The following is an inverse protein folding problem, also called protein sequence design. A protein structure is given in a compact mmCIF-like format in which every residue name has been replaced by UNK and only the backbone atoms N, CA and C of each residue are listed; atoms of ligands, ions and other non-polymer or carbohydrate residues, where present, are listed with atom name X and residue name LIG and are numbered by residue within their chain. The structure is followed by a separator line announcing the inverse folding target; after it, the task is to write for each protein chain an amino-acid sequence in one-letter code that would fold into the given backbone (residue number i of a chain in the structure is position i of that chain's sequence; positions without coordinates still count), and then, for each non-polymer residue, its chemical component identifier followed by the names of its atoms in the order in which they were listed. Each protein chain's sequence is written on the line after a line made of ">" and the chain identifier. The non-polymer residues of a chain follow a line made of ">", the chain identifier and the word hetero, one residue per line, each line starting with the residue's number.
data_IF_003938427611
#
_entry.id   IF_003938427611
#
_cell.length_a   1.000
_cell.length_b   1.000
_cell.length_c   1.000
_cell.angle_alpha   90.00
_cell.angle_beta   90.00
_cell.angle_gamma   90.00
#
_symmetry.space_group_name_H-M   'P 1'
#
loop_
_entity.id
_entity.type
_entity.pdbx_description
1 polymer ?
#
# COMPACT_ATOMS: atom_id res chain seq x y z
N UNK A 1 13.77 -61.74 48.51
CA UNK A 1 12.48 -61.53 47.61
C UNK A 1 12.63 -61.25 46.17
N UNK A 2 11.90 -62.22 45.50
CA UNK A 2 12.30 -62.27 44.18
C UNK A 2 10.82 -61.45 43.58
N UNK A 3 10.80 -60.75 43.08
CA UNK A 3 9.75 -59.70 42.58
C UNK A 3 9.42 -60.51 41.14
N UNK A 4 8.35 -61.16 41.23
CA UNK A 4 7.72 -61.68 39.72
C UNK A 4 6.70 -60.93 39.09
N UNK A 5 7.67 -59.96 38.07
CA UNK A 5 6.88 -59.12 37.10
C UNK A 5 6.38 -59.70 36.26
N UNK A 6 4.99 -59.75 36.30
CA UNK A 6 4.18 -60.43 35.70
C UNK A 6 4.10 -58.93 34.15
N UNK A 7 4.49 -59.12 33.50
CA UNK A 7 4.77 -58.08 32.55
C UNK A 7 3.50 -58.68 31.32
N UNK A 8 2.22 -57.78 31.67
CA UNK A 8 0.82 -58.06 30.68
C UNK A 8 1.06 -57.60 29.53
N UNK A 9 1.80 -57.78 28.31
CA UNK A 9 1.50 -56.83 27.07
C UNK A 9 0.18 -56.56 26.88
N UNK A 10 -0.06 -55.75 27.08
CA UNK A 10 -1.57 -55.12 27.15
C UNK A 10 -0.88 -54.55 25.22
N UNK A 11 -1.82 -55.55 24.80
CA UNK A 11 -1.71 -54.90 22.76
C UNK A 11 -2.40 -53.52 22.88
N UNK A 12 -2.13 -52.43 22.95
CA UNK A 12 -2.99 -51.19 22.45
C UNK A 12 -3.20 -51.25 21.41
N UNK A 13 -3.75 -51.46 20.61
CA UNK A 13 -4.88 -51.15 19.45
C UNK A 13 -4.71 -49.90 18.86
N UNK A 14 -3.90 -49.78 17.74
CA UNK A 14 -4.04 -48.73 17.23
C UNK A 14 -5.11 -47.29 16.91
N UNK A 15 -6.33 -48.23 16.59
CA UNK A 15 -7.38 -47.66 16.64
C UNK A 15 -8.27 -46.82 17.72
N UNK A 16 -7.50 -47.33 19.11
CA UNK A 16 -8.14 -46.59 20.12
C UNK A 16 -7.18 -45.28 20.72
N UNK A 17 -6.07 -45.50 20.12
CA UNK A 17 -5.32 -44.01 20.35
C UNK A 17 -5.70 -43.37 19.16
N UNK A 18 -6.22 -43.16 18.07
CA UNK A 18 -7.04 -42.49 16.81
C UNK A 18 -8.30 -41.71 17.01
N UNK A 19 -9.20 -43.00 17.99
CA UNK A 19 -10.22 -42.56 18.39
C UNK A 19 -10.18 -41.75 19.86
N UNK A 20 -9.28 -41.63 20.81
CA UNK A 20 -8.78 -40.91 21.68
C UNK A 20 -8.29 -39.51 21.23
N UNK A 21 -7.23 -39.47 20.46
CA UNK A 21 -6.75 -37.98 19.61
C UNK A 21 -7.92 -37.57 18.43
N UNK A 22 -8.95 -38.30 17.95
CA UNK A 22 -9.98 -37.46 17.32
C UNK A 22 -11.31 -36.98 18.49
N UNK A 23 -10.93 -37.51 19.68
CA UNK A 23 -11.85 -36.91 20.75
C UNK A 23 -10.93 -36.05 21.18
N UNK A 24 -9.62 -35.55 21.47
CA UNK A 24 -9.26 -34.70 22.38
C UNK A 24 -9.02 -33.64 21.01
N UNK A 25 -9.13 -33.95 19.77
CA UNK A 25 -8.98 -32.61 18.67
C UNK A 25 -10.33 -32.10 18.62
N UNK A 26 -11.42 -32.45 18.69
CA UNK A 26 -13.08 -32.14 18.93
C UNK A 26 -13.02 -31.55 20.19
N UNK A 27 -12.43 -31.93 21.36
CA UNK A 27 -12.49 -31.40 22.78
C UNK A 27 -11.39 -30.13 22.64
N UNK A 28 -10.53 -29.82 21.82
CA UNK A 28 -9.78 -29.09 21.51
C UNK A 28 -10.27 -27.49 20.85
N UNK A 29 -11.57 -28.10 19.93
CA UNK A 29 -12.31 -27.17 19.03
C UNK A 29 -13.21 -26.17 19.84
N UNK A 30 -13.87 -27.33 20.84
CA UNK A 30 -14.75 -26.52 21.62
C UNK A 30 -14.50 -25.14 22.60
N UNK A 31 -13.63 -25.30 23.12
CA UNK A 31 -12.83 -23.99 24.37
C UNK A 31 -12.62 -22.75 23.33
N UNK A 32 -11.91 -23.16 22.08
CA UNK A 32 -11.58 -21.85 21.21
C UNK A 32 -13.22 -21.63 20.42
N UNK A 33 -13.84 -22.58 20.29
CA UNK A 33 -15.45 -22.06 19.56
C UNK A 33 -16.71 -20.99 21.07
N UNK A 34 -15.99 -21.52 22.23
CA UNK A 34 -16.96 -21.13 23.26
C UNK A 34 -16.34 -19.84 23.52
N UNK A 35 -15.08 -19.37 23.11
CA UNK A 35 -13.87 -18.13 23.53
C UNK A 35 -14.57 -17.28 22.28
N UNK A 36 -14.52 -17.66 21.02
CA UNK A 36 -14.98 -17.27 20.03
C UNK A 36 -16.25 -16.77 20.29
N UNK A 37 -17.38 -17.46 20.37
CA UNK A 37 -19.04 -16.98 20.74
C UNK A 37 -18.62 -16.09 22.02
N UNK A 38 -18.59 -15.88 22.81
CA UNK A 38 -18.06 -15.36 24.38
C UNK A 38 -18.01 -14.13 24.11
N UNK A 39 -16.69 -13.80 23.26
CA UNK A 39 -15.99 -12.90 22.85
C UNK A 39 -17.13 -11.84 21.81
N UNK A 40 -18.06 -12.66 20.95
CA UNK A 40 -19.05 -11.99 20.07
C UNK A 40 -20.12 -11.53 20.85
N UNK A 41 -20.72 -12.19 21.18
CA UNK A 41 -22.09 -12.71 22.08
C UNK A 41 -22.44 -11.90 23.33
N UNK A 42 -21.26 -11.97 24.21
CA UNK A 42 -20.81 -11.39 25.16
C UNK A 42 -20.81 -9.98 26.18
N UNK A 43 -19.82 -9.21 25.46
CA UNK A 43 -19.43 -7.71 25.10
C UNK A 43 -20.31 -6.81 25.03
N UNK A 44 -21.50 -6.82 24.49
CA UNK A 44 -22.43 -5.47 24.48
C UNK A 44 -21.94 -4.92 23.15
N UNK A 45 -21.63 -3.77 23.31
CA UNK A 45 -21.41 -2.65 22.57
C UNK A 45 -19.85 -3.04 21.82
N UNK A 46 -18.68 -2.88 23.23
CA UNK A 46 -17.73 -4.02 22.55
C UNK A 46 -17.20 -5.16 21.63
N UNK A 47 -18.69 -6.13 21.35
CA UNK A 47 -18.61 -6.56 20.86
C UNK A 47 -18.74 -6.46 19.29
N UNK A 48 -19.50 -5.34 19.24
CA UNK A 48 -19.68 -4.86 17.67
C UNK A 48 -18.41 -4.10 16.96
N UNK A 49 -17.41 -4.14 18.07
CA UNK A 49 -16.24 -3.38 17.39
C UNK A 49 -15.42 -4.34 17.36
N UNK A 50 -15.26 -5.27 18.24
CA UNK A 50 -14.52 -6.80 18.10
C UNK A 50 -15.03 -7.39 16.49
N UNK A 51 -16.13 -8.00 16.27
CA UNK A 51 -16.94 -8.38 15.69
C UNK A 51 -16.58 -7.55 14.23
N UNK A 52 -16.32 -6.40 14.29
CA UNK A 52 -15.88 -5.43 13.44
C UNK A 52 -14.48 -5.81 12.77
N UNK A 53 -13.62 -5.98 14.05
CA UNK A 53 -11.85 -5.94 13.66
C UNK A 53 -11.52 -7.66 13.70
N UNK A 54 -12.81 -8.84 14.27
CA UNK A 54 -12.25 -9.92 13.58
C UNK A 54 -12.98 -10.42 12.30
N UNK A 55 -14.17 -10.08 11.85
CA UNK A 55 -14.59 -10.08 10.73
C UNK A 55 -14.94 -8.47 10.04
N UNK A 56 -13.25 -8.64 9.25
CA UNK A 56 -13.01 -7.06 8.46
C UNK A 56 -13.85 -8.47 6.98
N UNK A 57 -14.69 -7.62 6.86
CA UNK A 57 -15.78 -7.90 5.20
C UNK A 57 -14.29 -7.73 4.47
N UNK A 58 -12.95 -8.85 4.16
CA UNK A 58 -12.15 -8.26 2.93
C UNK A 58 -12.64 -8.12 1.87
N UNK A 59 -12.99 -6.98 1.39
CA UNK A 59 -13.81 -6.99 0.22
C UNK A 59 -12.56 -6.67 -0.92
N UNK A 60 -11.46 -7.28 -1.39
CA UNK A 60 -10.35 -7.11 -1.95
C UNK A 60 -10.34 -6.12 -3.07
N UNK A 61 -11.88 -5.66 -3.50
CA UNK A 61 -11.73 -4.42 -4.56
C UNK A 61 -11.27 -2.97 -3.74
N UNK A 62 -12.28 -2.97 -2.99
CA UNK A 62 -12.46 -1.69 -1.99
C UNK A 62 -11.00 -1.46 -1.42
N UNK A 63 -10.27 -2.94 -0.95
CA UNK A 63 -8.79 -2.33 -0.35
C UNK A 63 -8.09 -1.78 -1.54
N UNK A 64 -7.76 -2.86 -2.66
CA UNK A 64 -7.33 -2.31 -3.66
C UNK A 64 -7.11 -0.97 -3.96
N UNK A 65 -8.48 -0.51 -4.11
CA UNK A 65 -8.87 0.91 -4.57
C UNK A 65 -7.97 1.96 -3.41
N UNK A 66 -8.41 1.54 -2.02
CA UNK A 66 -8.12 2.19 -1.36
C UNK A 66 -6.87 1.96 -0.58
N UNK A 67 -5.78 1.18 -1.33
CA UNK A 67 -4.59 1.31 -1.28
C UNK A 67 -3.79 2.20 -2.52
N UNK A 68 -4.39 1.98 -3.48
CA UNK A 68 -3.75 2.70 -4.28
C UNK A 68 -3.95 4.59 -4.44
N UNK A 69 -5.40 4.41 -3.97
CA UNK A 69 -5.49 5.77 -3.51
C UNK A 69 -4.49 6.48 -2.62
N UNK A 70 -3.71 5.42 -1.39
CA UNK A 70 -3.01 5.70 -0.78
C UNK A 70 -1.74 5.96 -0.87
N UNK A 71 -1.23 4.78 -1.50
CA UNK A 71 0.28 5.37 -2.61
C UNK A 71 -0.04 6.58 -3.49
N UNK A 72 -0.91 6.93 -4.19
CA UNK A 72 -1.26 8.11 -4.79
C UNK A 72 -0.77 9.31 -3.98
N UNK A 73 -1.13 9.23 -2.91
CA UNK A 73 -1.31 10.12 -1.91
C UNK A 73 -0.05 10.63 -1.15
N UNK A 74 0.26 9.40 -0.87
CA UNK A 74 1.65 8.96 -0.59
C UNK A 74 2.97 9.50 -1.45
N UNK A 75 2.72 9.22 -3.06
CA UNK A 75 3.69 9.62 -3.55
C UNK A 75 3.87 11.13 -3.91
N UNK A 76 2.50 11.77 -3.99
CA UNK A 76 2.48 13.15 -3.48
C UNK A 76 3.12 13.96 -2.42
N UNK A 77 2.82 13.12 -1.76
CA UNK A 77 3.88 13.76 0.23
C UNK A 77 5.32 13.16 -0.33
N UNK A 78 5.89 12.22 -1.09
CA UNK A 78 6.98 11.96 -1.11
C UNK A 78 7.68 13.12 -2.18
N UNK A 79 7.04 13.77 -3.34
CA UNK A 79 7.50 15.12 -4.29
C UNK A 79 7.64 16.25 -3.31
N UNK A 80 6.55 16.12 -2.74
CA UNK A 80 7.14 17.38 -1.53
C UNK A 80 8.29 17.01 -0.72
N UNK A 81 8.38 16.20 -0.25
CA UNK A 81 9.76 15.84 1.07
C UNK A 81 11.17 15.64 0.25
N UNK A 82 11.14 15.39 -1.05
CA UNK A 82 12.20 15.30 -1.84
C UNK A 82 13.57 16.64 -1.50
N UNK A 83 14.40 16.53 -1.49
CA UNK A 83 15.40 17.24 -1.16
C UNK A 83 16.67 17.14 -1.50
N UNK A 84 17.08 15.70 -2.18
CA UNK A 84 18.80 15.47 -2.52
C UNK A 84 18.48 14.92 -3.87
N UNK A 85 19.21 14.97 -4.94
CA UNK A 85 19.29 14.22 -6.45
C UNK A 85 20.46 13.62 -6.60
N UNK A 86 20.43 12.16 -6.61
CA UNK A 86 20.80 11.03 -6.47
C UNK A 86 21.72 10.95 -8.06
N UNK A 87 22.78 10.92 -8.41
CA UNK A 87 23.80 10.84 -9.29
C UNK A 87 23.43 9.86 -10.48
N UNK A 88 22.34 8.95 -10.69
CA UNK A 88 21.58 8.32 -11.18
C UNK A 88 20.40 9.10 -11.75
N UNK A 89 19.92 10.22 -11.34
CA UNK A 89 18.70 10.69 -11.83
C UNK A 89 17.53 11.09 -10.71
N UNK A 90 17.85 9.90 -9.52
CA UNK A 90 16.75 9.14 -8.74
C UNK A 90 16.44 10.48 -7.42
N UNK A 91 15.73 10.62 -6.91
CA UNK A 91 15.22 11.73 -6.08
C UNK A 91 15.12 10.86 -4.80
N UNK A 92 15.69 11.26 -3.56
CA UNK A 92 15.31 11.27 -2.22
C UNK A 92 15.40 11.72 -1.13
N UNK A 93 14.63 11.45 0.28
CA UNK A 93 14.68 12.38 1.27
C UNK A 93 15.79 11.95 2.06
N UNK A 94 16.60 12.92 2.22
CA UNK A 94 18.03 13.22 3.54
C UNK A 94 17.15 13.20 5.07
N UNK A 95 17.87 12.69 6.02
CA UNK A 95 17.32 12.66 7.59
C UNK A 95 17.17 14.62 7.75
N UNK A 96 18.20 15.01 7.26
CA UNK A 96 17.71 16.26 7.61
C UNK A 96 16.12 16.95 7.41
N UNK A 97 15.97 16.32 6.33
CA UNK A 97 14.05 16.98 5.93
C UNK A 97 13.54 16.30 6.36
N UNK A 98 13.81 15.01 6.73
CA UNK A 98 12.90 13.85 7.51
C UNK A 98 12.62 15.02 9.08
N UNK A 99 13.87 15.21 9.24
CA UNK A 99 13.93 15.58 10.91
C UNK A 99 13.32 17.21 11.10
N UNK A 100 13.78 18.51 9.86
CA UNK A 100 12.77 19.53 9.55
C UNK A 100 11.29 19.54 10.02
N UNK A 101 10.29 18.74 8.72
CA UNK A 101 9.06 18.59 8.96
C UNK A 101 8.68 17.89 10.10
N UNK A 102 9.11 16.61 10.64
CA UNK A 102 8.71 16.43 12.19
C UNK A 102 8.73 17.45 13.26
N UNK A 103 9.94 17.80 13.18
CA UNK A 103 9.86 19.13 13.99
C UNK A 103 8.96 20.59 13.59
N UNK A 104 8.43 20.74 12.49
CA UNK A 104 7.61 21.52 12.23
C UNK A 104 5.86 21.21 12.66
N UNK A 105 6.06 19.62 12.51
CA UNK A 105 4.36 19.20 12.76
C UNK A 105 4.39 19.10 14.43
N UNK A 106 5.41 18.46 15.28
CA UNK A 106 5.57 18.28 16.50
C UNK A 106 5.86 19.95 17.62
N UNK A 107 6.10 21.14 16.72
CA UNK A 107 6.10 22.15 17.18
C UNK A 107 5.23 22.56 18.29
N UNK A 108 3.75 22.51 18.18
CA UNK A 108 2.86 22.98 19.00
C UNK A 108 3.00 21.86 19.97
N UNK A 109 3.42 21.13 20.37
CA UNK A 109 3.79 20.03 21.12
C UNK A 109 5.04 20.15 22.26
N UNK A 110 5.41 21.02 21.93
CA UNK A 110 6.98 21.57 22.89
C UNK A 110 7.18 21.34 24.09
N UNK A 111 5.77 21.22 24.68
CA UNK A 111 6.28 21.48 26.43
C UNK A 111 6.22 19.75 26.61
N UNK A 112 5.96 18.98 25.86
CA UNK A 112 6.09 17.31 25.92
C UNK A 112 7.52 17.03 25.45
N UNK A 113 7.86 17.43 24.22
CA UNK A 113 9.30 17.22 23.55
C UNK A 113 10.04 17.86 23.38
N UNK A 114 11.15 17.49 23.81
CA UNK A 114 12.38 18.42 23.60
C UNK A 114 12.54 18.41 22.19
N UNK A 115 13.69 19.30 21.68
CA UNK A 115 14.56 19.42 20.50
C UNK A 115 15.59 18.18 20.61
N UNK A 116 16.02 17.87 21.26
CA UNK A 116 16.73 15.98 21.36
C UNK A 116 16.29 15.33 20.94
N UNK A 117 15.00 15.06 22.29
CA UNK A 117 13.99 14.14 22.21
C UNK A 117 13.63 13.84 20.79
N UNK A 118 12.98 14.82 19.91
CA UNK A 118 12.57 15.10 18.41
C UNK A 118 13.78 14.53 17.21
N UNK A 119 14.96 14.70 17.70
CA UNK A 119 15.96 14.53 16.91
C UNK A 119 16.37 12.67 17.22
N UNK A 120 16.21 12.54 18.65
CA UNK A 120 16.35 10.89 18.65
C UNK A 120 15.08 10.31 18.04
N UNK A 121 13.74 10.54 17.91
CA UNK A 121 12.84 10.07 17.21
C UNK A 121 12.51 9.89 15.83
N UNK A 122 13.27 11.12 15.06
CA UNK A 122 13.64 11.40 13.94
C UNK A 122 14.89 10.24 13.92
N UNK A 123 15.88 9.88 14.16
CA UNK A 123 17.31 9.04 14.42
C UNK A 123 16.24 7.66 14.13
N UNK A 124 15.52 7.27 15.38
CA UNK A 124 14.88 6.04 14.82
C UNK A 124 13.98 5.94 14.21
N UNK A 125 12.77 6.76 13.42
CA UNK A 125 12.14 6.72 12.65
C UNK A 125 12.49 6.44 11.18
N UNK A 126 13.53 7.19 10.85
CA UNK A 126 14.57 7.48 9.63
C UNK A 126 15.38 6.08 9.85
N UNK A 127 15.94 5.65 10.52
CA UNK A 127 16.99 4.04 10.61
C UNK A 127 15.58 3.04 10.31
N UNK A 128 14.55 2.91 11.30
CA UNK A 128 13.69 1.95 10.72
C UNK A 128 13.57 2.03 9.55
N UNK A 129 13.19 3.07 8.52
CA UNK A 129 13.06 3.26 7.06
C UNK A 129 13.92 2.44 6.28
N UNK A 130 15.45 3.03 6.80
CA UNK A 130 15.92 2.57 5.96
C UNK A 130 16.90 1.32 6.19
N UNK A 131 16.82 0.58 7.41
CA UNK A 131 17.32 -0.38 7.48
C UNK A 131 16.30 -1.20 8.04
N UNK A 132 14.94 -0.96 6.76
CA UNK A 132 13.50 -2.54 6.97
C UNK A 132 14.47 -2.60 5.55
N UNK A 133 15.17 -4.17 6.38
CA UNK A 133 15.25 -5.03 5.53
C UNK A 133 13.93 -5.78 5.24
N UNK A 134 13.67 -6.01 3.99
CA UNK A 134 12.09 -6.50 3.60
C UNK A 134 12.09 -8.11 4.03
N UNK A 135 12.37 -8.24 4.95
CA UNK A 135 12.91 -9.96 5.46
C UNK A 135 11.80 -10.62 5.90
N UNK A 136 10.80 -9.82 6.48
CA UNK A 136 9.61 -10.83 6.61
C UNK A 136 9.54 -12.23 6.43
N UNK A 137 8.73 -12.13 4.91
CA UNK A 137 8.17 -13.35 4.96
C UNK A 137 8.81 -14.26 3.61
N UNK A 138 9.71 -13.34 2.89
CA UNK A 138 10.36 -14.42 1.73
C UNK A 138 12.04 -15.00 2.30
N UNK A 139 12.26 -14.36 3.52
CA UNK A 139 13.14 -15.20 4.12
C UNK A 139 12.65 -16.69 5.14
N UNK A 140 11.48 -16.25 5.77
CA UNK A 140 10.69 -17.13 6.15
C UNK A 140 9.88 -18.29 5.46
N UNK A 141 9.01 -17.94 4.29
CA UNK A 141 8.79 -19.03 3.19
C UNK A 141 10.16 -20.01 2.68
N UNK A 142 11.24 -19.33 3.03
CA UNK A 142 12.75 -19.43 2.23
C UNK A 142 13.22 -20.80 2.97
N UNK A 143 13.34 -20.24 4.06
CA UNK A 143 13.29 -21.06 5.56
C UNK A 143 13.02 -22.56 5.51
N UNK A 144 11.23 -21.93 5.56
CA UNK A 144 10.28 -23.27 5.69
C UNK A 144 10.52 -24.38 4.17
N UNK A 145 10.54 -23.59 3.52
CA UNK A 145 10.92 -24.18 1.95
C UNK A 145 12.19 -24.98 1.29
N UNK A 146 13.02 -24.95 2.60
CA UNK A 146 13.95 -25.59 2.52
C UNK A 146 14.24 -26.83 3.52
N UNK A 147 13.42 -26.42 4.96
CA UNK A 147 13.00 -27.66 5.62
C UNK A 147 11.70 -28.67 5.04
N UNK A 148 11.22 -27.96 3.83
CA UNK A 148 10.13 -29.14 3.41
C UNK A 148 10.89 -29.63 2.35
N UNK A 149 11.66 -29.54 1.97
CA UNK A 149 12.89 -30.03 0.75
C UNK A 149 12.20 -29.54 -0.87
N UNK A 150 11.09 -28.64 -0.52
CA UNK A 150 11.10 -28.04 -2.22
C UNK A 150 11.68 -26.77 -2.13
N UNK A 151 13.00 -27.06 -2.53
CA UNK A 151 14.20 -26.64 -3.26
C UNK A 151 13.86 -26.26 -4.58
N UNK A 152 12.45 -26.21 -5.29
CA UNK A 152 13.06 -26.42 -7.04
C UNK A 152 11.14 -24.89 -6.83
N UNK A 153 10.84 -24.50 -6.10
CA UNK A 153 9.55 -23.55 -6.44
C UNK A 153 10.40 -21.96 -6.79
N UNK A 154 10.93 -21.51 -8.16
CA UNK A 154 10.32 -20.02 -8.20
C UNK A 154 11.98 -19.59 -7.96
N UNK A 155 12.52 -19.57 -8.96
CA UNK A 155 14.21 -18.73 -9.61
C UNK A 155 13.48 -16.91 -9.17
N UNK A 156 14.31 -16.40 -7.75
CA UNK A 156 13.93 -15.06 -7.86
C UNK A 156 13.83 -13.75 -8.60
N UNK A 157 13.21 -13.22 -8.13
CA UNK A 157 13.08 -11.60 -8.20
C UNK A 157 13.45 -10.72 -6.90
N UNK A 158 14.75 -10.99 -6.14
CA UNK A 158 15.30 -10.63 -5.17
C UNK A 158 15.34 -8.98 -6.17
N UNK A 159 14.41 -8.26 -6.09
CA UNK A 159 14.58 -6.87 -6.62
C UNK A 159 15.41 -6.47 -5.21
N UNK A 160 16.83 -6.30 -5.71
CA UNK A 160 18.01 -5.94 -5.15
C UNK A 160 17.25 -4.15 -5.10
N UNK A 161 16.49 -3.80 -4.70
CA UNK A 161 16.44 -2.48 -4.11
C UNK A 161 17.49 -1.41 -3.48
N UNK A 162 18.11 -1.04 -4.32
CA UNK A 162 19.73 -0.07 -3.76
C UNK A 162 20.73 -0.91 -3.39
N UNK A 163 20.98 -1.85 -3.85
CA UNK A 163 22.68 -2.21 -3.58
C UNK A 163 23.48 -1.41 -4.57
N UNK A 164 23.41 0.10 -3.97
CA UNK A 164 24.59 0.83 -4.47
C UNK A 164 24.20 2.34 -3.62
N UNK A 165 22.95 2.48 -2.94
CA UNK A 165 22.41 3.88 -3.03
C UNK A 165 23.22 3.99 -1.55
N UNK A 166 23.44 5.37 -1.05
CA UNK A 166 23.75 6.03 0.07
C UNK A 166 22.43 5.13 0.84
N UNK A 167 23.73 4.93 2.37
CA UNK A 167 22.36 4.33 3.42
C UNK A 167 21.67 5.74 4.35
N UNK A 168 21.81 6.77 3.81
CA UNK A 168 21.01 7.90 4.30
C UNK A 168 20.07 8.64 3.49
N UNK A 169 19.79 7.94 2.51
CA UNK A 169 18.38 7.98 1.95
C UNK A 169 17.58 7.37 1.62
N UNK A 170 16.33 7.84 1.97
CA UNK A 170 14.98 7.14 1.79
C UNK A 170 14.83 7.76 -0.04
N UNK A 171 14.42 6.72 -0.62
CA UNK A 171 13.81 6.42 -2.06
C UNK A 171 12.28 6.55 -1.97
N UNK A 172 12.27 6.60 -3.02
CA UNK A 172 10.43 6.23 -3.36
C UNK A 172 9.67 4.83 -2.69
N UNK A 173 10.76 3.91 -2.89
CA UNK A 173 10.13 2.51 -2.73
C UNK A 173 9.95 2.38 -1.19
N UNK A 174 10.97 2.65 -0.37
CA UNK A 174 11.72 2.61 1.05
C UNK A 174 10.36 3.31 1.85
N UNK A 175 10.08 4.69 1.39
CA UNK A 175 9.32 5.50 1.56
C UNK A 175 7.45 4.80 1.45
N UNK A 176 7.39 4.39 0.06
CA UNK A 176 6.03 3.58 0.13
C UNK A 176 6.37 2.35 1.02
N UNK A 177 6.54 1.27 1.07
CA UNK A 177 7.43 0.58 2.21
C UNK A 177 7.04 0.76 3.10
N UNK A 178 7.56 1.90 3.38
CA UNK A 178 6.87 2.16 5.24
C UNK A 178 5.70 2.88 5.54
N UNK A 179 5.47 3.51 4.22
CA UNK A 179 3.98 4.20 4.38
C UNK A 179 3.18 2.78 4.65
N UNK A 180 2.93 2.11 4.11
CA UNK A 180 2.31 0.60 3.43
C UNK A 180 2.68 -0.99 4.83
N UNK A 181 3.90 -0.37 5.99
CA UNK A 181 3.86 -1.52 6.53
C UNK A 181 2.87 -1.65 7.81
N UNK A 182 2.13 -1.40 7.94
CA UNK A 182 0.74 -1.58 8.56
C UNK A 182 -0.38 -2.20 7.37
N UNK A 183 -0.33 -2.44 6.31
CA UNK A 183 -1.31 -3.19 5.40
C UNK A 183 -1.24 -4.88 5.63
N UNK A 184 -2.31 -5.48 5.74
CA UNK A 184 -2.31 -7.32 5.54
C UNK A 184 -1.76 -7.75 4.63
N UNK A 185 -1.71 -6.98 3.15
CA UNK A 185 -1.54 -6.87 1.95
C UNK A 185 -0.64 -6.19 1.30
N UNK A 186 0.51 -6.65 0.84
CA UNK A 186 1.59 -5.42 0.37
C UNK A 186 1.08 -4.79 -0.85
N UNK A 187 1.58 -3.84 -1.64
CA UNK A 187 1.54 -3.33 -2.78
C UNK A 187 2.11 -4.50 -3.80
N UNK A 188 3.07 -4.71 -3.59
CA UNK A 188 3.88 -6.33 -4.34
C UNK A 188 2.92 -7.52 -5.00
N UNK A 189 2.04 -7.80 -3.32
CA UNK A 189 1.39 -8.79 -3.31
C UNK A 189 -0.08 -8.49 -4.28
N UNK A 190 -0.06 -7.35 -4.43
CA UNK A 190 -1.65 -6.77 -5.33
C UNK A 190 -0.66 -6.85 -6.33
N UNK A 191 0.16 -5.98 -7.21
CA UNK A 191 0.74 -6.03 -8.42
C UNK A 191 1.13 -7.54 -8.64
N UNK A 192 1.38 -8.49 -8.16
CA UNK A 192 1.54 -9.37 -8.53
C UNK A 192 0.45 -10.62 -8.97
N UNK A 193 -1.17 -10.09 -8.26
CA UNK A 193 -1.63 -10.37 -8.55
C UNK A 193 -2.66 -10.12 -9.89
N UNK A 194 -2.25 -8.47 -10.12
CA UNK A 194 -2.66 -8.31 -11.33
C UNK A 194 -1.62 -8.72 -12.71
N UNK A 195 -0.62 -8.91 -12.43
CA UNK A 195 0.32 -9.64 -13.75
C UNK A 195 0.23 -10.43 -14.18
N UNK A 196 -0.48 -10.23 -15.54
CA UNK A 196 -0.60 -11.12 -16.85
C UNK A 196 0.04 -11.94 -17.48
N UNK A 197 1.42 -12.28 -17.27
CA UNK A 197 2.02 -13.34 -17.17
C UNK A 197 2.10 -14.04 -16.11
N UNK A 198 1.52 -14.07 -14.84
CA UNK A 198 1.46 -14.93 -14.03
C UNK A 198 0.97 -16.51 -14.22
N UNK A 199 1.27 -17.53 -14.13
CA UNK A 199 0.82 -18.59 -14.23
C UNK A 199 -0.43 -18.65 -13.11
N UNK A 200 -1.79 -18.87 -13.46
CA UNK A 200 -2.61 -19.28 -12.71
C UNK A 200 -3.15 -20.20 -12.25
N UNK A 201 -3.02 -20.65 -11.11
CA UNK A 201 -2.91 -21.91 -10.53
C UNK A 201 -4.43 -22.36 -10.52
N UNK A 202 -5.20 -23.90 -10.40
CA UNK A 202 -6.27 -24.04 -10.01
C UNK A 202 -7.21 -23.25 -8.96
N UNK A 203 -6.38 -23.60 -7.76
CA UNK A 203 -6.93 -22.93 -6.61
C UNK A 203 -7.08 -21.37 -6.73
N UNK A 204 -6.34 -20.41 -7.29
CA UNK A 204 -6.50 -19.22 -7.72
C UNK A 204 -7.82 -19.22 -8.35
N UNK A 205 -7.69 -19.70 -9.32
CA UNK A 205 -8.98 -19.32 -10.40
C UNK A 205 -10.39 -19.77 -9.62
N UNK A 206 -10.72 -20.93 -8.34
CA UNK A 206 -11.53 -21.18 -7.73
C UNK A 206 -11.76 -20.28 -7.36
N UNK A 207 -10.99 -19.56 -6.16
CA UNK A 207 -10.72 -18.67 -5.27
C UNK A 207 -10.67 -17.21 -5.55
N UNK A 208 -10.22 -16.77 -6.60
CA UNK A 208 -10.07 -15.19 -7.11
C UNK A 208 -11.64 -14.54 -7.80
N UNK A 209 -12.43 -13.88 -7.20
CA UNK A 209 -13.42 -12.86 -7.16
C UNK A 209 -13.92 -12.82 -8.59
N UNK A 210 -15.10 -13.06 -9.30
CA UNK A 210 -15.94 -12.46 -9.99
C UNK A 210 -15.48 -11.33 -10.56
N UNK A 211 -15.13 -10.56 -10.24
CA UNK A 211 -15.67 -9.51 -10.57
C UNK A 211 -14.03 -8.74 -11.02
N UNK A 212 -13.40 -9.36 -10.01
CA UNK A 212 -11.18 -9.30 -10.58
C UNK A 212 -11.42 -10.21 -11.82
N UNK A 213 -11.97 -11.27 -12.04
CA UNK A 213 -11.62 -12.20 -12.79
C UNK A 213 -12.34 -11.23 -14.52
N UNK A 214 -13.22 -10.95 -14.06
CA UNK A 214 -13.81 -10.19 -15.65
C UNK A 214 -13.70 -9.33 -15.77
N UNK A 215 -12.55 -7.96 -15.32
CA UNK A 215 -11.67 -6.79 -15.63
C UNK A 215 -10.45 -7.50 -15.81
N UNK A 216 -9.43 -8.83 -15.53
CA UNK A 216 -8.59 -9.40 -16.33
C UNK A 216 -8.94 -10.03 -17.47
N UNK A 217 -9.92 -11.07 -17.58
CA UNK A 217 -10.38 -11.00 -19.00
C UNK A 217 -10.92 -9.95 -20.44
N UNK A 218 -11.46 -8.98 -19.72
CA UNK A 218 -11.54 -7.98 -20.35
C UNK A 218 -10.28 -6.78 -21.07
N UNK A 219 -9.15 -7.60 -20.23
CA UNK A 219 -8.05 -6.15 -20.46
C UNK A 219 -7.50 -7.75 -21.52
N UNK A 220 -7.62 -9.00 -20.96
CA UNK A 220 -6.82 -9.57 -22.34
C UNK A 220 -7.48 -9.78 -23.08
N UNK A 221 -9.00 -9.41 -23.45
CA UNK A 221 -9.56 -9.80 -24.79
C UNK A 221 -9.19 -7.90 -25.74
N UNK A 222 -9.09 -6.75 -25.08
CA UNK A 222 -8.79 -5.64 -25.77
C UNK A 222 -7.68 -6.33 -26.76
N UNK A 223 -6.40 -6.95 -25.66
CA UNK A 223 -4.84 -7.32 -26.68
C UNK A 223 -5.06 -7.77 -27.42
N UNK A 224 -5.98 -8.93 -27.95
CA UNK A 224 -5.78 -9.81 -28.75
C UNK A 224 -6.51 -9.50 -30.14
N UNK A 225 -6.81 -8.39 -30.34
CA UNK A 225 -7.03 -7.86 -31.81
C UNK A 225 -6.34 -6.71 -32.42
N UNK A 226 -5.06 -7.02 -32.72
CA UNK A 226 -4.12 -6.06 -33.92
C UNK A 226 -4.52 -6.47 -34.99
N UNK A 227 -5.19 -7.81 -35.44
CA UNK A 227 -5.53 -8.28 -36.45
C UNK A 227 -6.40 -7.73 -37.33
N UNK A 228 -7.50 -6.99 -37.13
CA UNK A 228 -8.30 -6.43 -38.26
C UNK A 228 -7.81 -4.97 -38.36
N UNK A 229 -7.31 -5.56 -39.69
CA UNK A 229 -7.07 -4.32 -40.50
C UNK A 229 -7.05 -2.49 -40.91
N UNK A 230 -5.61 -2.34 -40.72
CA UNK A 230 -5.75 -0.71 -41.53
C UNK A 230 -5.98 -1.23 -42.95
N UNK A 231 -7.50 -0.70 -43.18
CA UNK A 231 -7.56 -0.06 -44.73
C UNK A 231 -6.29 0.02 -45.49
N UNK A 232 -5.92 -0.32 -46.39
CA UNK A 232 -4.74 0.66 -47.05
C UNK A 232 -5.34 1.75 -47.81
N UNK A 233 -5.03 2.73 -46.71
CA UNK A 233 -5.71 3.96 -47.53
C UNK A 233 -4.62 4.40 -48.58
N UNK A 234 -5.43 4.11 -50.03
CA UNK A 234 -5.08 4.55 -51.04
C UNK A 234 -4.53 5.98 -50.93
N UNK A 235 -3.82 6.40 -51.28
CA UNK A 235 -3.28 7.89 -51.91
C UNK A 235 -4.12 8.94 -52.63
N UNK A 236 -4.58 9.19 -52.33
CA UNK A 236 -4.82 10.74 -53.45
C UNK A 236 -5.51 11.65 -52.83
N UNK A 237 -5.06 13.11 -53.16
CA UNK A 237 -5.88 14.65 -52.63
C UNK A 237 -6.31 15.36 -51.49
N UNK A 238 -5.10 16.08 -51.05
CA UNK A 238 -5.57 17.67 -51.27
C UNK A 238 -6.36 18.41 -51.00
N UNK A 239 -6.54 18.82 -49.75
CA UNK A 239 -6.42 20.56 -49.51
C UNK A 239 -6.47 21.20 -48.17
N UNK A 240 -5.82 22.07 -48.49
CA UNK A 240 -5.62 23.10 -47.32
C UNK A 240 -6.43 24.12 -46.96
N UNK A 241 -6.60 24.31 -45.68
CA UNK A 241 -7.38 25.99 -45.31
C UNK A 241 -7.32 25.78 -43.74
N UNK A 242 -6.90 26.32 -43.22
CA UNK A 242 -6.62 27.84 -42.53
C UNK A 242 -8.27 27.88 -42.11
N UNK A 243 -8.41 28.49 -40.75
CA UNK A 243 -8.90 29.63 -40.03
C UNK A 243 -9.51 28.25 -38.45
N UNK A 244 -9.53 29.21 -37.30
CA UNK A 244 -9.89 30.26 -36.49
C UNK A 244 -11.42 30.55 -35.79
N UNK A 245 -11.39 30.09 -34.89
CA UNK A 245 -12.36 30.11 -33.87
C UNK A 245 -12.27 29.54 -32.04
N UNK A 246 -12.27 30.01 -31.23
CA UNK A 246 -12.27 31.92 -30.22
C UNK A 246 -13.75 31.53 -30.30
N UNK A 247 -14.10 30.61 -28.92
CA UNK A 247 -15.04 31.50 -27.85
C UNK A 247 -14.89 29.57 -26.83
N UNK A 248 -15.65 29.80 -25.73
CA UNK A 248 -16.24 30.67 -24.90
C UNK A 248 -15.81 29.91 -23.49
N UNK A 249 -14.92 30.70 -22.52
CA UNK A 249 -15.07 30.15 -21.02
C UNK A 249 -16.07 31.29 -20.38
N UNK A 250 -17.52 30.24 -19.79
CA UNK A 250 -18.63 31.43 -18.73
C UNK A 250 -18.03 31.00 -18.12
N UNK A 251 -17.58 31.82 -16.95
CA UNK A 251 -17.43 32.19 -15.76
C UNK A 251 -18.82 31.76 -15.06
N UNK A 252 -18.49 31.04 -14.15
CA UNK A 252 -19.59 30.54 -12.96
C UNK A 252 -18.98 30.97 -11.55
N UNK A 253 -19.77 31.75 -11.10
CA UNK A 253 -19.78 32.51 -9.90
C UNK A 253 -20.27 31.98 -8.94
N UNK A 254 -19.31 31.72 -7.66
CA UNK A 254 -21.02 31.14 -6.64
C UNK A 254 -20.14 30.02 -5.97
N UNK A 255 -19.40 30.62 -4.66
CA UNK A 255 -19.78 30.47 -3.27
C UNK A 255 -18.50 31.26 -2.02
N UNK A 256 -18.79 32.39 -1.52
CA UNK A 256 -17.86 32.92 -0.78
C UNK A 256 -18.18 31.84 0.78
N UNK A 257 -17.18 31.46 0.67
CA UNK A 257 -16.94 30.84 2.76
C UNK A 257 -16.05 31.77 3.23
N UNK A 258 -16.92 32.25 4.18
CA UNK A 258 -16.04 33.32 5.70
C UNK A 258 -14.63 33.17 6.12
N UNK A 259 -13.99 33.99 6.04
CA UNK A 259 -13.04 33.36 6.53
C UNK A 259 -12.84 33.86 8.21
N UNK A 260 -12.33 32.30 8.57
CA UNK A 260 -12.40 32.72 10.20
C UNK A 260 -11.15 33.81 10.71
N UNK A 261 -11.87 35.09 10.98
CA UNK A 261 -11.02 35.93 11.83
C UNK A 261 -10.86 35.61 13.47
N UNK A 262 -9.63 35.17 13.19
CA UNK A 262 -8.80 34.90 15.02
C UNK A 262 -7.99 36.21 15.05
N UNK A 263 -8.34 37.23 15.20
CA UNK A 263 -7.73 38.42 15.76
C UNK A 263 -6.50 37.78 16.64
N UNK A 264 -4.85 37.72 16.58
CA UNK A 264 -3.64 37.99 17.31
C UNK A 264 -3.13 39.18 17.10
N UNK A 265 -2.48 39.97 17.77
CA UNK A 265 -2.28 41.59 17.98
C UNK A 265 -0.39 40.94 18.52
N UNK A 266 0.37 41.71 17.54
CA UNK A 266 1.87 41.66 18.24
C UNK A 266 2.94 40.74 18.45
N UNK A 267 3.84 40.75 17.80
CA UNK A 267 4.88 41.75 17.83
C UNK A 267 5.81 41.64 16.79
N UNK A 268 6.52 42.88 16.26
CA UNK A 268 7.32 42.61 15.54
C UNK A 268 9.00 42.38 15.40
N UNK A 269 9.25 41.64 14.14
CA UNK A 269 10.42 41.64 13.56
C UNK A 269 11.11 40.29 13.50
N UNK A 270 10.98 39.96 12.04
CA UNK A 270 11.89 39.80 11.12
C UNK A 270 11.63 39.50 9.57
N UNK A 271 12.45 40.77 8.53
CA UNK A 271 12.39 41.08 7.43
C UNK A 271 13.16 39.72 6.35
N UNK A 272 12.82 38.85 6.29
CA UNK A 272 13.66 38.17 5.24
C UNK A 272 12.72 36.71 5.13
N UNK A 273 12.41 36.58 3.63
CA UNK A 273 11.74 35.29 3.02
C UNK A 273 10.17 34.83 3.50
N UNK A 274 9.55 35.70 2.82
CA UNK A 274 8.03 35.34 2.80
C UNK A 274 8.33 35.23 0.99
N UNK A 275 7.99 33.86 0.97
CA UNK A 275 8.13 33.63 -0.44
C UNK A 275 5.97 33.29 -0.26
N UNK A 276 5.50 34.47 -0.95
CA UNK A 276 4.29 33.95 -1.09
C UNK A 276 3.37 32.94 -0.92
N UNK A 277 2.95 32.65 0.01
CA UNK A 277 1.93 31.02 -0.13
C UNK A 277 0.99 31.27 -1.38
N UNK A 278 -0.03 32.12 -2.22
CA UNK A 278 -0.02 32.85 -3.25
C UNK A 278 0.41 31.61 -4.33
N UNK A 279 1.61 32.53 -4.27
CA UNK A 279 2.32 31.70 -5.65
C UNK A 279 2.58 29.73 -5.50
N UNK A 280 2.36 29.63 -4.07
CA UNK A 280 2.49 28.13 -3.85
C UNK A 280 0.83 27.37 -4.24
N UNK A 281 -0.19 28.38 -3.93
CA UNK A 281 -1.31 27.79 -4.53
C UNK A 281 -1.76 28.15 -5.96
N UNK A 282 -1.34 28.70 -6.66
CA UNK A 282 -1.48 29.44 -7.99
C UNK A 282 -0.76 28.60 -9.13
N UNK A 283 0.48 27.84 -8.50
CA UNK A 283 1.14 27.03 -8.75
C UNK A 283 -0.11 25.05 -9.03
N UNK A 284 -0.76 25.11 -7.13
CA UNK A 284 -1.53 24.17 -7.69
C UNK A 284 -2.37 24.21 -8.53
N UNK A 285 -3.08 25.33 -8.49
CA UNK A 285 -4.27 25.62 -9.41
C UNK A 285 -4.16 25.27 -10.88
N UNK A 286 -2.95 25.45 -11.31
CA UNK A 286 -2.76 24.80 -12.41
C UNK A 286 -2.23 23.79 -12.59
N UNK A 287 -1.50 23.01 -12.24
CA UNK A 287 -1.62 21.61 -12.20
C UNK A 287 -2.89 21.01 -12.00
N UNK A 288 -3.49 20.83 -11.25
CA UNK A 288 -4.48 20.46 -10.93
C UNK A 288 -5.72 20.87 -12.50
N UNK A 289 -5.21 22.11 -13.26
CA UNK A 289 -6.16 22.08 -14.19
C UNK A 289 -5.43 21.30 -15.20
N UNK A 290 -4.34 21.50 -15.39
CA UNK A 290 -3.51 20.04 -16.53
C UNK A 290 -4.35 18.61 -16.28
N UNK A 291 -3.91 18.02 -15.20
CA UNK A 291 -4.22 16.87 -14.64
C UNK A 291 -6.13 16.87 -15.01
N UNK A 292 -7.06 17.47 -14.42
CA UNK A 292 -7.99 17.72 -15.08
C UNK A 292 -8.87 17.23 -16.70
N UNK A 293 -7.51 18.28 -17.58
CA UNK A 293 -7.61 17.67 -18.94
C UNK A 293 -6.97 16.85 -19.89
N UNK A 294 -6.37 16.28 -18.93
CA UNK A 294 -5.47 14.29 -19.05
C UNK A 294 -6.52 13.50 -18.85
N UNK A 295 -7.35 13.47 -17.66
CA UNK A 295 -8.78 12.49 -17.38
C UNK A 295 -9.29 12.59 -18.36
N UNK A 296 -10.14 14.02 -18.89
CA UNK A 296 -11.05 14.26 -19.77
C UNK A 296 -10.62 13.75 -21.26
N UNK A 297 -9.22 14.04 -21.71
CA UNK A 297 -8.53 13.29 -22.87
C UNK A 297 -9.36 11.92 -22.94
N UNK A 298 -8.60 11.58 -21.91
CA UNK A 298 -8.61 9.97 -21.72
C UNK A 298 -10.14 9.27 -21.69
N UNK A 299 -10.90 10.29 -20.84
CA UNK A 299 -12.33 10.24 -21.54
C UNK A 299 -13.15 10.06 -22.73
N UNK A 300 -12.47 10.85 -23.27
CA UNK A 300 -12.90 11.06 -24.90
C UNK A 300 -12.07 9.98 -26.13
N UNK A 301 -11.31 8.99 -25.72
CA UNK A 301 -10.71 8.23 -26.26
C UNK A 301 -11.28 7.11 -25.96
N UNK A 302 -11.91 6.79 -24.87
CA UNK A 302 -12.30 5.22 -24.30
C UNK A 302 -14.02 5.61 -24.54
#
# INVERSE_FOLDING_TARGET
>A
VVLRGEGKRSHTSIYKLFDNFATLLVLQRLPRTILYLLCITGMGKLSTMYRQATIDTFRLENYLAGMSARLLAWNVAFVELVDRDLPNGEHGISKDKMHERLRAVLQNRGSVLDVTEIQRLTDFCFRAVTHSKQQTLRAYLREMGKELGLTKVGAQTTVNLGAGLPTDIIDSDRFSVACTSNEHITFDTAVALFDRDRKRGFLERVFMPPAMRSSILAEQAADTDPASSEPEEDASSVHSSSASAASETRAVSGAALEPWAGTHNGDASDKRTAVTLEESIGLRRSEMSRFSRVVREYERMS
#
